data_IF_663444554193
#
_entry.id   IF_663444554193
#
_cell.length_a   1.000
_cell.length_b   1.000
_cell.length_c   1.000
_cell.angle_alpha   90.00
_cell.angle_beta   90.00
_cell.angle_gamma   90.00
#
_symmetry.space_group_name_H-M   'P 1'
#
loop_
_entity.id
_entity.type
_entity.pdbx_description
1 polymer ?
#
# COMPACT_ATOMS: atom_id res chain seq x y z
N UNK A 1 -1.21 8.73 -2.07
CA UNK A 1 -0.80 9.97 -0.54
C UNK A 1 1.00 9.42 0.18
N UNK A 2 0.52 8.03 0.83
CA UNK A 2 1.81 6.99 0.86
C UNK A 2 2.76 6.95 -0.19
N UNK A 3 2.49 6.31 -1.33
CA UNK A 3 3.54 6.20 -2.61
C UNK A 3 4.27 7.57 -2.68
N UNK A 4 3.22 8.27 -3.12
CA UNK A 4 4.22 10.12 -3.23
C UNK A 4 4.86 10.68 -2.02
N UNK A 5 4.60 10.43 -1.03
CA UNK A 5 5.58 10.34 0.41
C UNK A 5 6.82 9.59 -0.16
N UNK A 6 6.84 8.39 -0.42
CA UNK A 6 8.10 7.95 -0.51
C UNK A 6 8.65 8.04 -1.67
N UNK A 7 8.17 8.13 -3.14
CA UNK A 7 9.03 9.01 -4.27
C UNK A 7 9.38 10.18 -3.85
N UNK A 8 8.54 11.12 -3.09
CA UNK A 8 9.43 12.17 -2.56
C UNK A 8 10.37 12.20 -1.36
N UNK A 9 11.02 10.80 -0.81
CA UNK A 9 11.84 10.56 -0.09
C UNK A 9 13.10 9.61 -0.43
N UNK A 10 13.03 9.75 -2.35
CA UNK A 10 13.60 9.16 -2.96
C UNK A 10 13.59 7.35 -2.97
N UNK A 11 12.05 7.12 -2.78
CA UNK A 11 12.04 5.98 -3.24
C UNK A 11 11.37 5.86 -4.87
N UNK A 12 11.97 6.48 -5.38
CA UNK A 12 12.01 6.46 -7.46
C UNK A 12 12.40 5.24 -7.54
N UNK A 13 11.57 4.17 -8.10
CA UNK A 13 11.53 3.29 -9.20
C UNK A 13 12.78 3.67 -10.20
N UNK A 14 13.73 2.38 -10.47
CA UNK A 14 14.61 2.58 -11.21
C UNK A 14 14.32 2.64 -12.85
N UNK A 15 13.21 2.06 -13.04
CA UNK A 15 12.54 1.88 -14.51
C UNK A 15 11.09 2.40 -14.37
N UNK A 16 10.66 3.27 -15.63
CA UNK A 16 9.39 3.55 -16.17
C UNK A 16 8.42 2.56 -16.32
N UNK A 17 7.26 2.65 -16.23
CA UNK A 17 6.62 3.93 -15.61
C UNK A 17 6.59 3.35 -13.86
N UNK A 18 6.85 4.30 -13.77
CA UNK A 18 6.59 4.64 -11.78
C UNK A 18 5.11 3.89 -11.46
N UNK A 19 4.87 2.78 -10.90
CA UNK A 19 3.54 1.94 -10.46
C UNK A 19 4.04 2.23 -8.92
N UNK A 20 2.46 2.34 -8.15
CA UNK A 20 2.45 1.96 -7.16
C UNK A 20 3.29 0.71 -6.27
N UNK A 21 3.18 -0.34 -6.84
CA UNK A 21 3.97 -1.60 -6.69
C UNK A 21 4.99 -1.31 -6.27
N UNK A 22 5.62 -1.04 -7.63
CA UNK A 22 7.55 -0.96 -7.67
C UNK A 22 7.67 -0.13 -6.67
N UNK A 23 6.84 1.02 -6.38
CA UNK A 23 7.19 2.37 -5.26
C UNK A 23 7.28 1.70 -4.03
N UNK A 24 6.46 0.88 -4.03
CA UNK A 24 6.56 0.22 -2.52
C UNK A 24 8.13 -0.81 -2.22
N UNK A 25 8.12 -1.60 -3.19
CA UNK A 25 9.33 -2.26 -3.41
C UNK A 25 11.11 -1.52 -3.32
N UNK A 26 10.73 -0.35 -4.02
CA UNK A 26 11.43 0.22 -3.96
C UNK A 26 12.04 1.05 -2.53
N UNK A 27 11.11 1.13 -1.86
CA UNK A 27 11.16 1.74 -0.57
C UNK A 27 11.84 0.77 0.22
N UNK A 28 11.13 -0.50 -0.03
CA UNK A 28 11.86 -1.65 0.90
C UNK A 28 13.04 -1.82 0.58
N UNK A 29 13.94 -1.56 -0.31
CA UNK A 29 15.23 -2.17 -0.71
C UNK A 29 15.92 -0.91 -0.59
N UNK A 30 15.32 -0.05 -0.36
CA UNK A 30 16.29 1.63 0.56
C UNK A 30 16.34 1.72 1.97
N UNK A 31 15.40 0.75 2.80
CA UNK A 31 15.09 0.38 4.06
C UNK A 31 14.33 2.00 4.80
N UNK A 32 13.37 2.00 3.71
CA UNK A 32 12.34 3.35 4.19
C UNK A 32 11.35 2.76 4.89
N UNK A 33 10.59 1.61 4.44
CA UNK A 33 9.75 0.68 5.18
C UNK A 33 10.41 -0.82 5.51
N UNK A 34 9.50 -1.25 6.31
CA UNK A 34 9.66 -2.72 6.16
C UNK A 34 9.76 -3.82 5.23
N UNK A 35 10.36 -5.14 4.70
CA UNK A 35 10.07 -5.65 3.45
C UNK A 35 8.28 -5.91 3.70
N UNK A 36 7.90 -6.72 4.94
CA UNK A 36 6.63 -7.44 5.05
C UNK A 36 5.65 -6.02 4.64
N UNK A 37 5.96 -5.04 5.04
CA UNK A 37 5.30 -3.92 4.80
C UNK A 37 4.80 -3.50 3.57
N UNK A 38 6.21 -3.54 2.71
CA UNK A 38 5.99 -3.24 1.48
C UNK A 38 5.07 -4.08 0.67
N UNK A 39 5.41 -5.72 0.94
CA UNK A 39 5.02 -6.76 0.67
C UNK A 39 3.11 -6.95 0.65
N UNK A 40 2.84 -6.19 1.84
CA UNK A 40 1.43 -6.19 1.94
C UNK A 40 0.75 -5.11 1.12
N UNK A 41 1.33 -4.18 0.92
CA UNK A 41 0.80 -2.88 0.33
C UNK A 41 1.05 -3.40 -0.84
N UNK A 42 2.04 -3.94 -1.48
CA UNK A 42 2.00 -4.58 -3.16
C UNK A 42 0.51 -5.47 -3.41
N UNK A 43 0.56 -6.40 -2.19
CA UNK A 43 -0.68 -7.37 -2.51
C UNK A 43 -1.68 -6.58 -2.55
N UNK A 44 -2.17 -5.66 -1.52
CA UNK A 44 -3.37 -5.25 -1.50
C UNK A 44 -3.57 -4.41 -2.88
N UNK A 45 -2.56 -3.75 -3.48
CA UNK A 45 -2.34 -2.85 -4.89
C UNK A 45 -3.11 -3.63 -6.01
N UNK A 46 -2.14 -4.97 -5.63
CA UNK A 46 -2.83 -5.69 -7.35
C UNK A 46 -3.68 -6.29 -6.80
N UNK A 47 -4.28 -6.78 -5.68
CA UNK A 47 -5.80 -7.39 -5.63
C UNK A 47 -6.80 -6.16 -6.44
N UNK A 48 -6.25 -4.71 -5.39
CA UNK A 48 -7.46 -3.75 -5.96
C UNK A 48 -7.31 -3.31 -7.76
N UNK A 49 -6.23 -3.30 -8.07
CA UNK A 49 -6.21 -3.27 -9.96
C UNK A 49 -7.06 -4.35 -10.35
N UNK A 50 -6.36 -5.64 -10.43
CA UNK A 50 -7.34 -6.57 -10.59
C UNK A 50 -8.90 -7.05 -10.48
N UNK A 51 -9.19 -6.46 -9.48
CA UNK A 51 -10.77 -6.04 -9.40
C UNK A 51 -11.38 -4.97 -10.03
N UNK A 52 -10.86 -4.01 -10.37
CA UNK A 52 -11.19 -2.71 -10.78
C UNK A 52 -11.27 -2.94 -12.78
N UNK A 53 -10.27 -3.68 -13.17
CA UNK A 53 -9.50 -4.51 -14.31
C UNK A 53 -11.01 -4.98 -15.31
N UNK A 54 -10.90 -5.85 -13.64
CA UNK A 54 -12.39 -6.85 -14.34
C UNK A 54 -13.62 -6.38 -14.41
N UNK A 55 -13.76 -5.19 -13.28
CA UNK A 55 -14.99 -4.77 -13.49
C UNK A 55 -15.34 -3.93 -15.00
N UNK A 56 -14.18 -3.11 -15.18
CA UNK A 56 -14.04 -2.29 -16.46
C UNK A 56 -14.51 -3.03 -17.79
N UNK A 57 -13.60 -3.80 -17.53
CA UNK A 57 -13.90 -4.72 -18.92
C UNK A 57 -15.11 -5.63 -18.77
N UNK A 58 -16.13 -6.13 -17.65
CA UNK A 58 -17.12 -6.71 -17.63
C UNK A 58 -18.61 -6.02 -17.47
N UNK A 59 -18.24 -4.81 -16.80
CA UNK A 59 -19.43 -4.00 -16.18
C UNK A 59 -18.83 -2.53 -16.69
N UNK A 60 -18.15 -2.18 -17.62
CA UNK A 60 -18.04 -0.83 -18.31
C UNK A 60 -17.53 0.07 -16.74
N UNK A 61 -17.10 -0.12 -15.94
CA UNK A 61 -17.28 0.93 -14.50
C UNK A 61 -16.21 0.35 -13.30
N UNK A 62 -16.06 1.31 -12.04
CA UNK A 62 -15.49 0.96 -10.80
C UNK A 62 -15.89 -0.44 -10.55
N UNK A 63 -15.23 -1.16 -9.72
CA UNK A 63 -15.47 -2.38 -8.84
C UNK A 63 -16.50 -2.07 -7.43
N UNK A 64 -17.92 -2.48 -7.86
CA UNK A 64 -18.91 -2.50 -6.65
C UNK A 64 -19.76 -4.12 -6.05
N UNK A 65 -19.36 -4.22 -5.32
CA UNK A 65 -19.72 -5.39 -4.94
C UNK A 65 -21.60 -5.61 -4.83
N UNK A 66 -21.83 -4.58 -4.84
CA UNK A 66 -23.67 -4.41 -4.45
C UNK A 66 -24.12 -4.82 -6.14
N UNK A 67 -23.50 -4.55 -6.97
CA UNK A 67 -23.88 -4.41 -8.45
C UNK A 67 -23.50 -5.82 -9.12
N UNK A 68 -22.71 -6.76 -8.50
CA UNK A 68 -22.15 -7.98 -9.03
C UNK A 68 -23.21 -9.12 -9.06
N UNK A 69 -23.24 -9.65 -10.43
CA UNK A 69 -24.82 -10.29 -10.80
C UNK A 69 -24.13 -12.17 -10.12
N UNK A 70 -25.03 -12.85 -9.89
CA UNK A 70 -24.39 -13.94 -9.30
C UNK A 70 -23.82 -14.94 -10.08
N UNK A 71 -24.24 -14.91 -11.62
CA UNK A 71 -23.87 -15.50 -12.10
C UNK A 71 -22.01 -15.16 -12.09
N UNK A 72 -21.47 -13.46 -12.11
CA UNK A 72 -19.99 -13.71 -12.40
C UNK A 72 -19.40 -13.96 -10.88
N UNK A 73 -20.18 -14.30 -9.80
CA UNK A 73 -18.99 -14.37 -8.29
C UNK A 73 -18.27 -15.73 -8.31
N UNK A 74 -18.72 -16.89 -9.47
CA UNK A 74 -17.56 -17.99 -9.12
C UNK A 74 -16.33 -17.33 -9.91
N UNK A 75 -16.10 -16.69 -11.26
CA UNK A 75 -15.56 -16.24 -11.67
C UNK A 75 -14.41 -15.52 -11.12
N UNK A 76 -15.24 -14.32 -10.05
CA UNK A 76 -14.34 -13.60 -9.58
C UNK A 76 -13.51 -14.11 -8.64
N UNK A 77 -14.39 -15.12 -7.67
CA UNK A 77 -13.46 -15.96 -6.24
C UNK A 77 -12.21 -16.61 -7.35
N UNK A 78 -12.33 -17.22 -8.32
CA UNK A 78 -11.25 -17.87 -9.70
C UNK A 78 -10.28 -16.67 -9.77
N UNK A 79 -10.58 -15.65 -10.36
CA UNK A 79 -9.42 -14.99 -10.18
C UNK A 79 -8.43 -13.97 -9.43
N UNK A 80 -9.00 -14.22 -8.03
CA UNK A 80 -8.96 -14.00 -7.01
C UNK A 80 -8.31 -14.98 -5.98
N UNK A 81 -7.95 -16.48 -6.45
CA UNK A 81 -7.47 -17.27 -6.06
C UNK A 81 -8.00 -17.91 -5.07
N UNK A 82 -9.65 -17.88 -4.49
CA UNK A 82 -9.95 -18.25 -3.13
C UNK A 82 -11.17 -19.00 -3.77
N UNK A 83 -11.81 -19.86 -2.67
CA UNK A 83 -12.97 -20.20 -2.54
C UNK A 83 -14.54 -20.44 -3.21
N UNK A 84 -14.55 -18.71 -2.53
CA UNK A 84 -16.19 -17.68 -2.76
C UNK A 84 -16.32 -16.95 -2.98
N UNK A 85 -16.97 -16.14 -3.35
CA UNK A 85 -17.58 -14.88 -3.51
C UNK A 85 -17.04 -14.28 -2.21
N UNK A 86 -17.64 -14.98 -0.92
CA UNK A 86 -17.73 -14.39 0.21
C UNK A 86 -16.28 -14.10 0.72
N UNK A 87 -15.57 -15.02 0.37
CA UNK A 87 -13.99 -15.10 0.53
C UNK A 87 -13.38 -13.88 -0.05
N UNK A 88 -13.64 -13.76 -1.37
CA UNK A 88 -13.38 -12.42 -2.03
C UNK A 88 -13.60 -11.33 -1.09
N UNK A 89 -14.78 -11.22 -0.38
CA UNK A 89 -15.09 -9.76 0.48
C UNK A 89 -14.46 -10.23 1.67
N UNK A 90 -13.96 -10.85 2.65
CA UNK A 90 -13.16 -10.93 3.39
C UNK A 90 -11.55 -10.73 2.99
N UNK A 91 -10.86 -11.12 1.55
CA UNK A 91 -10.00 -10.85 1.19
C UNK A 91 -9.79 -9.37 1.38
N UNK A 92 -11.04 -8.68 0.31
CA UNK A 92 -10.84 -7.01 0.51
C UNK A 92 -10.85 -6.39 1.69
N UNK A 93 -11.27 -6.98 2.54
CA UNK A 93 -11.51 -6.41 4.08
C UNK A 93 -10.08 -6.16 4.77
N UNK A 94 -10.03 -7.48 4.65
CA UNK A 94 -8.54 -8.06 5.16
C UNK A 94 -6.99 -7.06 4.85
N UNK A 95 -7.36 -7.10 3.25
CA UNK A 95 -6.15 -6.49 2.73
C UNK A 95 -6.03 -4.78 2.95
N UNK A 96 -7.87 -4.14 2.96
CA UNK A 96 -7.73 -3.08 2.83
C UNK A 96 -7.56 -2.41 4.50
N UNK A 97 -7.89 -3.01 5.43
CA UNK A 97 -7.31 -2.99 6.99
C UNK A 97 -6.20 -3.05 6.85
N UNK A 98 -5.24 -4.17 6.34
CA UNK A 98 -3.89 -4.35 6.61
C UNK A 98 -3.29 -2.83 6.47
N UNK A 99 -3.39 -2.57 4.50
CA UNK A 99 -3.35 -1.76 3.93
C UNK A 99 -3.34 -0.37 5.06
N UNK A 100 -4.10 -0.11 5.50
CA UNK A 100 -4.34 1.16 5.96
C UNK A 100 -3.31 0.93 7.22
N UNK A 101 -3.23 -0.05 7.80
CA UNK A 101 -2.45 -0.43 9.49
C UNK A 101 -0.94 0.11 8.79
N UNK A 102 -0.69 -0.13 7.61
CA UNK A 102 0.56 -0.35 7.18
C UNK A 102 0.98 1.41 6.92
N UNK A 103 -0.18 1.79 6.50
CA UNK A 103 0.03 3.20 5.26
C UNK A 103 0.44 4.27 6.75
N UNK A 104 -0.26 3.82 7.78
CA UNK A 104 -0.16 4.54 9.20
C UNK A 104 0.83 4.55 10.10
N UNK A 105 1.25 2.85 9.80
CA UNK A 105 3.14 2.85 10.33
C UNK A 105 4.00 3.72 9.62
N UNK A 106 3.55 3.65 8.01
CA UNK A 106 4.62 4.52 7.42
C UNK A 106 4.62 5.80 8.00
N UNK A 107 3.18 6.14 8.55
CA UNK A 107 3.45 7.53 8.99
C UNK A 107 3.55 8.22 10.15
N UNK A 108 3.44 7.05 10.71
CA UNK A 108 3.71 7.47 12.41
C UNK A 108 5.52 7.01 13.07
N UNK A 109 6.43 5.92 12.35
CA UNK A 109 7.43 6.19 12.09
C UNK A 109 8.07 7.51 11.89
N UNK A 110 7.44 8.27 11.39
CA UNK A 110 7.85 9.86 11.12
C UNK A 110 7.92 10.24 12.38
N UNK A 111 7.38 9.88 13.66
CA UNK A 111 7.04 10.35 15.18
C UNK A 111 8.74 10.48 15.99
N UNK A 112 9.43 9.19 15.96
CA UNK A 112 9.96 8.97 16.56
C UNK A 112 11.47 9.21 15.80
N UNK A 113 12.10 9.93 14.87
CA UNK A 113 12.82 10.68 14.29
C UNK A 113 12.88 11.94 14.62
N UNK A 114 12.09 12.40 14.99
CA UNK A 114 12.15 13.73 14.96
C UNK A 114 12.22 14.80 16.23
N UNK A 115 13.06 13.77 17.35
CA UNK A 115 13.35 13.88 18.63
C UNK A 115 14.76 13.52 19.35
N UNK A 116 15.99 13.64 18.11
CA UNK A 116 17.39 13.66 19.59
C UNK A 116 17.93 14.72 18.53
N UNK A 117 18.15 15.73 18.61
CA UNK A 117 19.32 17.09 18.39
C UNK A 117 19.39 18.26 18.24
N UNK A 118 19.66 18.20 20.31
CA UNK A 118 20.19 19.99 20.26
C UNK A 118 19.70 20.07 21.51
N UNK A 119 20.31 19.33 22.69
CA UNK A 119 21.16 19.68 23.89
C UNK A 119 22.44 20.63 23.67
N UNK A 120 22.73 21.29 23.34
CA UNK A 120 23.90 22.37 23.22
C UNK A 120 23.86 23.22 24.46
N UNK A 121 25.19 22.53 25.07
CA UNK A 121 25.50 23.43 25.74
C UNK A 121 26.53 24.18 25.36
N UNK A 122 25.60 25.74 26.00
CA UNK A 122 26.33 26.92 25.83
C UNK A 122 27.72 27.10 26.64
N UNK A 123 28.40 26.22 26.80
CA UNK A 123 29.88 27.28 27.75
C UNK A 123 30.13 28.28 27.62
N UNK A 124 29.87 29.76 27.45
CA UNK A 124 30.53 30.98 27.62
C UNK A 124 31.69 30.61 28.80
N UNK A 125 32.68 30.20 28.06
CA UNK A 125 33.65 30.81 29.51
C UNK A 125 34.31 32.10 28.80
N UNK A 126 34.57 32.93 29.57
CA UNK A 126 35.13 34.55 30.18
C UNK A 126 36.19 34.34 29.42
N UNK A 127 36.67 35.40 28.41
CA UNK A 127 38.49 36.44 28.24
C UNK A 127 38.07 37.51 28.70
#
# INVERSE_FOLDING_TARGET
MAADYLLLRGAAPESEPITLPATFEAAAQRGLIAADTAQDLVNATLLWQNLDGLFRMTNGGRFNPKAIRPDQRQSIAELTGVESFDAVLRLITETSVGASVRIHEVFSGMRLTQGDSSGGTLNLRTA
#
